data_IF_655318257937
#
_entry.id   IF_655318257937
#
_cell.length_a   1.000
_cell.length_b   1.000
_cell.length_c   1.000
_cell.angle_alpha   90.00
_cell.angle_beta   90.00
_cell.angle_gamma   90.00
#
_symmetry.space_group_name_H-M   'P 1'
#
loop_
_entity.id
_entity.type
_entity.pdbx_description
1 polymer ?
#
# COMPACT_ATOMS: atom_id res chain seq x y z
N UNK A 1 18.82 14.02 31.05
CA UNK A 1 19.11 14.11 29.49
C UNK A 1 18.35 15.47 29.06
N UNK A 2 19.60 16.14 28.48
CA UNK A 2 18.89 17.66 27.70
C UNK A 2 18.17 16.65 26.36
N UNK A 3 16.86 17.35 26.18
CA UNK A 3 16.31 17.18 24.95
C UNK A 3 16.71 18.02 24.09
N UNK A 4 17.13 17.08 23.16
CA UNK A 4 17.85 17.57 21.39
C UNK A 4 16.60 18.62 21.06
N UNK A 5 16.47 19.46 20.54
CA UNK A 5 15.98 20.40 20.46
C UNK A 5 15.47 19.97 18.59
N UNK A 6 14.77 19.46 18.20
CA UNK A 6 14.92 19.44 16.33
C UNK A 6 14.81 20.43 15.69
N UNK A 7 15.37 21.47 14.90
CA UNK A 7 15.14 22.31 14.14
C UNK A 7 13.87 23.17 13.16
N UNK A 8 14.04 23.71 12.86
CA UNK A 8 12.66 24.14 12.04
C UNK A 8 13.33 23.65 10.59
N UNK A 9 14.39 23.34 10.17
CA UNK A 9 14.74 22.86 9.15
C UNK A 9 14.54 21.61 8.89
N UNK A 10 14.73 20.44 10.13
CA UNK A 10 14.20 19.23 10.15
C UNK A 10 12.75 18.90 10.07
N UNK A 11 11.73 19.84 10.97
CA UNK A 11 10.40 19.83 10.71
C UNK A 11 10.09 19.74 9.52
N UNK A 12 10.33 20.96 8.70
CA UNK A 12 9.88 21.20 7.12
C UNK A 12 10.68 20.29 6.30
N UNK A 13 11.58 19.28 6.67
CA UNK A 13 12.07 18.41 5.70
C UNK A 13 11.18 17.06 5.95
N UNK A 14 11.39 16.91 7.23
CA UNK A 14 10.18 15.80 7.73
C UNK A 14 8.81 15.83 7.18
N UNK A 15 8.09 16.57 7.02
CA UNK A 15 6.72 16.85 6.85
C UNK A 15 6.42 16.76 5.21
N UNK A 16 7.22 17.82 4.29
CA UNK A 16 7.44 17.69 2.93
C UNK A 16 7.91 16.17 2.27
N UNK A 17 9.11 16.42 2.89
CA UNK A 17 9.21 14.38 2.02
C UNK A 17 8.53 13.43 2.68
N UNK A 18 8.12 13.55 3.70
CA UNK A 18 7.14 12.53 4.63
C UNK A 18 6.06 12.60 3.73
N UNK A 19 5.18 13.58 3.28
CA UNK A 19 3.95 13.74 3.08
C UNK A 19 3.73 13.39 2.09
N UNK A 20 4.41 14.19 1.12
CA UNK A 20 4.71 13.69 -0.78
C UNK A 20 5.27 12.32 -0.97
N UNK A 21 5.96 11.88 -0.17
CA UNK A 21 6.27 10.54 -0.14
C UNK A 21 5.11 9.34 -0.07
N UNK A 22 4.34 9.86 0.78
CA UNK A 22 3.18 8.98 1.18
C UNK A 22 1.66 9.48 0.55
N UNK A 23 2.27 10.57 -0.32
CA UNK A 23 1.22 10.81 -1.45
C UNK A 23 1.68 9.73 -2.52
N UNK A 24 2.74 9.79 -2.99
CA UNK A 24 3.41 8.85 -4.06
C UNK A 24 2.61 7.57 -3.92
N UNK A 25 3.04 7.04 -2.84
CA UNK A 25 2.76 5.28 -2.06
C UNK A 25 1.31 5.27 -2.04
N UNK A 26 0.31 6.51 -1.89
CA UNK A 26 -1.07 6.17 -1.79
C UNK A 26 -1.33 6.41 -3.32
N UNK A 27 -1.17 6.96 -4.29
CA UNK A 27 -1.34 6.74 -5.73
C UNK A 27 -1.16 5.60 -6.27
N UNK A 28 0.52 5.05 -6.11
CA UNK A 28 0.84 3.74 -6.31
C UNK A 28 -0.50 2.32 -5.84
N UNK A 29 -0.57 2.65 -4.75
CA UNK A 29 -1.50 1.35 -4.17
C UNK A 29 -3.02 1.56 -4.57
N UNK A 30 -3.39 2.46 -4.58
CA UNK A 30 -5.00 2.68 -4.75
C UNK A 30 -5.38 3.27 -6.35
N UNK A 31 -4.37 4.18 -6.64
CA UNK A 31 -5.10 5.48 -7.98
C UNK A 31 -4.37 4.71 -9.46
N UNK A 32 -3.27 3.89 -9.60
CA UNK A 32 -3.36 3.08 -10.54
C UNK A 32 -3.28 1.96 -10.92
N UNK A 33 -3.81 0.94 -10.20
CA UNK A 33 -4.46 0.16 -10.36
C UNK A 33 -5.75 0.17 -11.48
N UNK A 34 -6.46 1.45 -10.51
CA UNK A 34 -7.49 2.26 -11.29
C UNK A 34 -7.19 2.59 -12.36
N UNK A 35 -6.22 3.09 -13.08
CA UNK A 35 -5.65 3.70 -14.65
C UNK A 35 -5.21 2.36 -15.02
N UNK A 36 -4.25 1.07 -14.43
CA UNK A 36 -4.35 0.01 -15.21
C UNK A 36 -5.72 -0.24 -15.58
N UNK A 37 -6.67 -0.66 -14.84
CA UNK A 37 -8.08 -1.58 -15.13
C UNK A 37 -8.80 -0.46 -16.29
N UNK A 38 -8.25 0.61 -16.06
CA UNK A 38 -9.34 1.83 -16.92
C UNK A 38 -8.78 1.49 -18.59
N UNK A 39 -7.54 1.12 -18.73
CA UNK A 39 -6.83 1.12 -20.35
C UNK A 39 -6.68 -0.50 -20.54
N UNK A 40 -6.85 -1.75 -19.58
CA UNK A 40 -6.75 -2.50 -20.03
C UNK A 40 -8.00 -3.83 -19.60
N UNK A 41 -8.87 -3.32 -18.88
CA UNK A 41 -9.88 -3.80 -19.00
C UNK A 41 -10.01 -5.52 -17.87
N UNK A 42 -8.46 -5.80 -17.13
CA UNK A 42 -8.34 -6.39 -16.93
C UNK A 42 -7.33 -6.43 -15.45
N UNK A 43 -7.94 -7.36 -14.47
CA UNK A 43 -7.39 -7.65 -13.42
C UNK A 43 -5.99 -7.82 -13.58
N UNK A 44 -5.66 -8.94 -14.62
CA UNK A 44 -4.29 -9.38 -14.68
C UNK A 44 -2.88 -8.72 -14.19
N UNK A 45 -3.40 -7.26 -15.23
CA UNK A 45 -2.36 -6.56 -15.20
C UNK A 45 -2.17 -6.55 -13.30
N UNK A 46 -3.12 -5.78 -13.10
CA UNK A 46 -2.78 -5.47 -11.85
C UNK A 46 -2.17 -6.14 -10.44
N UNK A 47 -2.95 -7.53 -10.81
CA UNK A 47 -2.07 -8.66 -10.01
C UNK A 47 -0.55 -8.93 -10.71
N UNK A 48 -0.05 -8.89 -11.82
CA UNK A 48 1.29 -9.03 -11.84
C UNK A 48 2.12 -7.72 -11.67
N UNK A 49 1.66 -6.66 -11.80
CA UNK A 49 1.93 -5.26 -11.46
C UNK A 49 2.26 -5.31 -9.61
N UNK A 50 1.33 -5.96 -8.75
CA UNK A 50 1.42 -5.74 -7.32
C UNK A 50 2.33 -6.93 -6.81
N UNK A 51 2.33 -7.97 -7.39
CA UNK A 51 3.88 -9.07 -7.31
C UNK A 51 4.88 -8.48 -7.50
N UNK A 52 5.26 -8.11 -8.67
CA UNK A 52 6.27 -7.78 -9.50
C UNK A 52 6.80 -6.36 -8.43
N UNK A 53 6.54 -5.31 -7.85
CA UNK A 53 6.16 -4.30 -7.48
C UNK A 53 6.51 -4.54 -5.86
N UNK A 54 6.35 -5.56 -5.23
CA UNK A 54 6.06 -6.60 -4.19
C UNK A 54 7.78 -6.98 -4.17
N UNK A 55 8.27 -7.49 -5.42
CA UNK A 55 9.59 -8.00 -5.77
C UNK A 55 10.85 -7.06 -5.80
N UNK A 56 10.40 -5.92 -6.36
CA UNK A 56 11.67 -4.74 -6.40
C UNK A 56 11.29 -4.24 -4.78
N UNK A 57 10.14 -3.56 -4.45
CA UNK A 57 10.25 -3.19 -3.33
C UNK A 57 11.06 -3.52 -2.35
N UNK A 58 11.01 -5.24 -1.91
CA UNK A 58 11.77 -6.18 -0.97
C UNK A 58 13.01 -6.19 -1.34
N UNK A 59 13.62 -5.91 -2.20
CA UNK A 59 15.04 -5.92 -3.21
C UNK A 59 15.82 -5.08 -2.99
N UNK A 60 14.69 -4.02 -3.52
CA UNK A 60 15.59 -2.82 -3.50
C UNK A 60 15.74 -2.10 -1.99
N UNK A 61 14.93 -1.97 -1.17
CA UNK A 61 14.82 -1.45 0.25
C UNK A 61 16.20 -2.53 1.04
N UNK A 62 16.02 -3.89 0.33
CA UNK A 62 17.36 -4.12 1.59
C UNK A 62 18.60 -4.30 0.49
N UNK A 63 18.89 -4.16 -0.68
CA UNK A 63 20.04 -3.93 -1.09
C UNK A 63 20.30 -2.53 -1.24
N UNK A 64 19.58 -1.65 -1.61
CA UNK A 64 20.24 -0.20 -1.08
C UNK A 64 20.23 0.77 -0.20
N UNK A 65 18.95 0.07 0.69
CA UNK A 65 19.39 0.20 2.04
C UNK A 65 21.46 0.12 2.30
N UNK A 66 21.59 -1.16 2.41
CA UNK A 66 22.95 -1.45 2.26
C UNK A 66 23.79 -0.39 1.88
N UNK A 67 23.67 -0.18 0.37
CA UNK A 67 24.74 0.59 -0.51
C UNK A 67 24.70 2.15 0.17
N UNK A 68 23.46 2.65 0.17
CA UNK A 68 23.36 4.08 0.79
C UNK A 68 24.08 3.97 2.67
N UNK A 69 24.43 3.07 3.59
CA UNK A 69 25.03 2.81 4.46
C UNK A 69 26.64 2.93 4.25
N UNK A 70 26.81 2.26 2.92
CA UNK A 70 28.01 1.95 3.23
C UNK A 70 29.09 3.29 2.14
N UNK A 71 27.73 3.96 1.60
CA UNK A 71 28.39 5.72 0.83
C UNK A 71 27.94 6.39 1.82
N UNK A 72 27.87 6.20 3.06
CA UNK A 72 27.28 6.97 3.95
C UNK A 72 26.64 8.55 3.11
N UNK A 73 25.59 8.50 1.85
CA UNK A 73 25.20 9.49 1.43
C UNK A 73 23.60 9.79 1.21
N UNK A 74 22.81 9.56 2.86
CA UNK A 74 21.39 9.40 2.29
C UNK A 74 20.97 10.17 1.26
N UNK A 75 21.55 11.50 1.60
CA UNK A 75 20.75 12.99 1.11
C UNK A 75 20.91 12.72 -0.59
N UNK A 76 21.75 12.44 -1.40
CA UNK A 76 22.01 12.06 -2.75
C UNK A 76 21.33 11.16 -3.10
N UNK A 77 20.31 9.72 -2.20
CA UNK A 77 19.79 8.79 -2.55
C UNK A 77 18.04 9.18 -2.32
N UNK A 78 18.00 10.21 -1.69
CA UNK A 78 16.38 10.63 -1.42
C UNK A 78 16.66 12.14 -2.95
N UNK A 79 17.43 12.67 -2.74
CA UNK A 79 17.15 14.00 -3.90
C UNK A 79 17.11 13.29 -5.47
N UNK A 80 18.19 12.07 -5.63
CA UNK A 80 17.99 11.75 -6.71
C UNK A 80 16.72 10.75 -6.77
N UNK A 81 16.49 10.00 -5.95
CA UNK A 81 15.72 9.16 -5.67
C UNK A 81 13.59 10.10 -6.13
N UNK A 82 13.95 10.94 -5.37
CA UNK A 82 12.18 11.48 -5.47
C UNK A 82 12.12 12.10 -6.90
N UNK A 83 13.48 12.68 -7.74
CA UNK A 83 13.08 13.04 -9.00
C UNK A 83 13.06 11.97 -9.97
N UNK A 84 13.93 11.10 -9.82
CA UNK A 84 13.32 9.82 -10.70
C UNK A 84 12.01 9.30 -10.38
N UNK A 85 11.49 9.44 -9.05
CA UNK A 85 9.96 8.63 -8.97
C UNK A 85 9.07 9.96 -9.58
N UNK A 86 9.03 10.78 -9.39
CA UNK A 86 7.90 11.97 -9.77
C UNK A 86 8.29 11.87 -11.61
N UNK A 87 9.40 11.58 -12.08
CA UNK A 87 9.19 11.26 -13.44
C UNK A 87 8.38 10.04 -14.00
N UNK A 88 8.73 9.22 -12.88
CA UNK A 88 7.86 7.91 -12.99
C UNK A 88 6.70 7.80 -12.86
N UNK A 89 5.82 8.83 -11.90
CA UNK A 89 4.42 8.91 -11.97
C UNK A 89 4.16 9.67 -12.71
N UNK A 90 4.64 10.48 -14.03
CA UNK A 90 4.57 11.43 -14.82
C UNK A 90 4.41 10.46 -15.90
N UNK A 91 4.96 9.67 -16.53
CA UNK A 91 5.06 8.86 -17.35
C UNK A 91 3.87 7.61 -17.44
N UNK A 92 3.40 7.24 -16.22
CA UNK A 92 1.50 6.74 -16.73
C UNK A 92 0.85 7.12 -17.21
N UNK A 93 0.75 8.59 -17.18
CA UNK A 93 0.06 9.62 -18.01
C UNK A 93 0.19 9.63 -19.25
N UNK A 94 1.39 8.83 -20.07
CA UNK A 94 1.79 9.10 -21.28
C UNK A 94 1.36 7.36 -21.76
N UNK A 95 1.23 6.77 -20.62
CA UNK A 95 0.88 4.96 -20.81
C UNK A 95 -0.86 5.19 -21.25
N UNK A 96 -1.43 4.94 -21.91
CA UNK A 96 -3.21 4.96 -22.06
C UNK A 96 -3.08 3.87 -23.61
N UNK A 97 -4.18 3.20 -23.95
CA UNK A 97 -4.37 2.31 -24.87
C UNK A 97 -4.27 2.78 -26.21
N UNK A 98 -5.08 3.83 -26.41
CA UNK A 98 -4.97 4.86 -27.65
C UNK A 98 -3.84 5.01 -28.42
N UNK A 99 -2.72 5.06 -27.64
CA UNK A 99 -1.25 5.55 -27.73
C UNK A 99 -0.31 4.14 -28.31
N UNK A 100 -0.61 3.29 -27.16
CA UNK A 100 -0.28 1.79 -27.98
C UNK A 100 -1.21 1.07 -28.90
N UNK A 101 -2.10 1.55 -28.98
CA UNK A 101 -2.86 1.23 -30.38
C UNK A 101 -2.43 1.94 -31.62
N UNK A 102 -2.06 3.36 -31.41
CA UNK A 102 -1.42 3.75 -32.42
C UNK A 102 -0.12 3.30 -33.21
N UNK A 103 0.37 2.01 -32.09
CA UNK A 103 2.09 1.86 -32.31
C UNK A 103 1.42 0.57 -33.14
N UNK A 104 0.96 -0.42 -32.30
CA UNK A 104 0.26 -1.92 -32.35
C UNK A 104 -0.04 -1.89 -33.84
N UNK A 105 -1.09 -1.15 -33.61
CA UNK A 105 -2.06 -1.62 -34.79
C UNK A 105 -2.91 -2.71 -34.56
N UNK A 106 -3.30 -2.78 -33.26
CA UNK A 106 -3.61 -4.41 -32.80
C UNK A 106 -4.49 -4.10 -31.37
N UNK A 107 -5.77 -4.54 -31.63
CA UNK A 107 -6.22 -4.46 -30.11
C UNK A 107 -5.54 -5.03 -29.27
N UNK A 108 -5.84 -6.16 -29.10
CA UNK A 108 -5.08 -6.95 -28.14
C UNK A 108 -3.84 -6.91 -27.71
N UNK A 109 -2.70 -6.94 -28.77
CA UNK A 109 -1.15 -6.80 -28.48
C UNK A 109 -1.54 -5.45 -27.90
N UNK A 110 -2.23 -4.07 -27.98
CA UNK A 110 -2.59 -2.69 -27.17
C UNK A 110 -2.64 -2.87 -25.85
N UNK A 111 -3.38 -3.89 -25.70
CA UNK A 111 -3.74 -3.87 -24.42
C UNK A 111 -2.60 -4.68 -23.39
N UNK A 112 -2.25 -5.91 -24.33
CA UNK A 112 -1.17 -6.69 -23.78
C UNK A 112 0.33 -5.62 -22.92
N UNK A 113 0.44 -4.32 -24.26
CA UNK A 113 1.89 -3.85 -23.86
C UNK A 113 1.40 -2.41 -23.04
N UNK A 114 0.05 -2.45 -23.06
CA UNK A 114 -0.24 -1.46 -22.18
C UNK A 114 -0.05 -1.85 -20.64
N UNK A 115 -0.85 -2.75 -20.45
CA UNK A 115 -0.31 -3.68 -19.22
C UNK A 115 0.98 -4.04 -18.83
N UNK A 116 2.23 -4.56 -19.39
CA UNK A 116 3.52 -4.64 -19.57
C UNK A 116 4.09 -3.04 -19.22
N UNK A 117 3.89 -2.50 -20.02
CA UNK A 117 4.46 -1.13 -20.14
C UNK A 117 4.57 -0.26 -18.78
N UNK A 118 2.72 -0.30 -18.10
CA UNK A 118 2.79 0.01 -17.07
C UNK A 118 2.82 -0.83 -15.54
N UNK A 119 3.32 -1.81 -15.35
CA UNK A 119 3.94 -3.00 -14.73
C UNK A 119 5.50 -2.41 -14.68
N UNK A 120 6.27 -2.18 -15.99
CA UNK A 120 7.51 -1.67 -16.13
C UNK A 120 7.96 -0.50 -15.36
N UNK A 121 7.12 0.70 -15.87
CA UNK A 121 7.11 2.11 -14.89
C UNK A 121 6.37 1.59 -13.45
N UNK A 122 5.82 1.47 -12.66
CA UNK A 122 5.41 0.91 -11.71
C UNK A 122 6.25 0.16 -11.00
N UNK A 123 7.25 -0.95 -11.82
CA UNK A 123 8.56 -1.21 -10.89
C UNK A 123 9.96 -0.52 -10.73
N UNK A 124 9.91 0.81 -11.65
CA UNK A 124 10.76 1.34 -11.98
C UNK A 124 10.01 2.80 -10.60
N UNK A 125 9.06 2.60 -10.48
CA UNK A 125 8.65 3.65 -9.69
C UNK A 125 9.18 2.99 -7.67
N UNK A 126 8.95 2.11 -7.97
CA UNK A 126 8.64 1.49 -7.04
C UNK A 126 9.78 1.58 -6.32
N UNK A 127 11.05 1.13 -7.44
CA UNK A 127 12.39 0.96 -6.81
C UNK A 127 13.07 2.45 -6.36
N UNK A 128 12.40 3.29 -7.02
CA UNK A 128 13.24 4.76 -6.81
C UNK A 128 12.30 5.13 -4.85
N UNK A 129 11.19 4.60 -5.37
CA UNK A 129 10.33 5.41 -3.95
C UNK A 129 10.88 4.35 -2.74
N UNK A 130 11.08 3.11 -3.02
CA UNK A 130 11.46 2.53 -1.79
C UNK A 130 13.20 2.62 -1.50
N UNK A 131 13.66 3.11 -2.41
CA UNK A 131 15.08 3.50 -2.34
C UNK A 131 15.14 4.96 -1.88
N UNK A 132 14.26 5.97 -1.65
CA UNK A 132 14.31 7.21 -1.41
C UNK A 132 13.54 7.34 0.00
N UNK A 133 12.50 6.93 -0.07
CA UNK A 133 11.63 7.01 0.76
C UNK A 133 11.83 5.80 1.69
N UNK A 134 11.95 4.52 1.53
CA UNK A 134 11.75 3.43 2.67
C UNK A 134 12.83 3.24 3.01
N UNK A 135 14.30 3.14 2.36
CA UNK A 135 15.48 2.84 2.92
C UNK A 135 16.09 3.98 3.62
N UNK A 136 16.55 5.30 2.63
CA UNK A 136 16.99 6.14 2.85
C UNK A 136 16.46 7.64 3.78
N UNK A 137 15.12 8.14 3.68
CA UNK A 137 14.31 8.83 4.47
C UNK A 137 14.27 8.33 5.77
N UNK A 138 13.55 6.75 6.33
CA UNK A 138 13.28 6.39 6.98
C UNK A 138 14.64 6.23 7.92
N UNK A 139 16.29 6.02 7.76
CA UNK A 139 17.30 5.85 7.65
C UNK A 139 17.69 7.31 8.36
N UNK A 140 17.47 8.24 7.57
CA UNK A 140 17.86 9.68 7.89
C UNK A 140 16.73 10.09 9.05
N UNK A 141 15.50 9.43 9.12
CA UNK A 141 14.68 10.05 10.25
C UNK A 141 15.18 9.33 11.83
N UNK A 142 15.98 8.44 11.51
CA UNK A 142 16.38 7.57 12.70
C UNK A 142 17.35 8.23 13.42
N UNK A 143 18.06 8.50 12.28
CA UNK A 143 19.41 9.49 12.97
C UNK A 143 19.55 10.43 13.23
N UNK A 144 18.49 11.62 13.03
CA UNK A 144 18.51 12.52 13.70
C UNK A 144 17.16 12.67 14.61
N UNK A 145 17.07 11.58 15.13
CA UNK A 145 16.05 11.56 16.02
C UNK A 145 17.07 10.46 16.89
N UNK A 146 16.61 11.01 18.77
CA UNK A 146 16.66 10.19 20.19
C UNK A 146 15.84 9.33 20.85
N UNK A 147 15.68 8.77 21.84
CA UNK A 147 14.91 8.25 22.66
C UNK A 147 13.93 9.67 23.03
N UNK A 148 14.46 11.07 23.43
CA UNK A 148 13.23 11.98 23.96
C UNK A 148 12.36 12.68 23.12
N UNK A 149 12.80 12.36 21.78
CA UNK A 149 11.85 13.32 20.92
C UNK A 149 11.34 12.22 19.25
N UNK A 150 12.31 11.06 19.52
CA UNK A 150 11.44 10.29 18.60
C UNK A 150 10.27 9.83 18.15
N UNK A 151 8.99 9.06 19.76
CA UNK A 151 7.44 8.98 19.75
C UNK A 151 6.56 10.42 19.33
N UNK A 152 7.71 11.26 19.10
CA UNK A 152 6.56 12.84 18.72
C UNK A 152 6.88 12.48 16.89
N UNK A 153 8.11 12.28 16.57
CA UNK A 153 8.43 12.24 15.08
C UNK A 153 7.20 11.24 14.41
N UNK A 154 7.49 10.01 15.35
CA UNK A 154 6.46 8.91 14.76
C UNK A 154 4.97 9.04 14.76
N UNK A 155 4.66 9.66 15.76
CA UNK A 155 3.08 9.92 15.96
C UNK A 155 2.80 11.09 14.53
N UNK A 156 3.78 11.99 14.37
CA UNK A 156 3.73 12.83 13.39
C UNK A 156 3.67 11.76 11.67
N UNK A 157 4.66 11.07 11.30
CA UNK A 157 5.15 10.04 10.92
C UNK A 157 3.58 9.38 10.67
N UNK A 158 2.65 8.72 11.28
CA UNK A 158 1.74 8.11 11.35
C UNK A 158 0.33 8.59 10.63
N UNK A 159 0.28 10.13 10.76
CA UNK A 159 -1.13 10.85 10.37
C UNK A 159 -0.42 10.75 8.76
N UNK A 160 0.83 11.25 8.21
CA UNK A 160 0.98 11.43 6.70
C UNK A 160 0.57 11.07 5.83
N UNK A 161 0.15 9.34 5.87
CA UNK A 161 -0.60 8.27 4.82
C UNK A 161 -1.69 9.09 5.27
N UNK A 162 -2.46 9.44 6.11
CA UNK A 162 -4.11 9.75 6.09
C UNK A 162 -4.26 11.12 5.32
N UNK A 163 -3.72 12.29 5.73
CA UNK A 163 -3.30 13.51 4.76
C UNK A 163 -2.81 12.72 3.39
N UNK A 164 -2.25 12.20 3.04
CA UNK A 164 -1.83 11.78 2.08
C UNK A 164 -3.20 11.19 0.79
N UNK A 165 -4.16 10.32 1.47
CA UNK A 165 -5.04 9.84 0.89
C UNK A 165 -6.02 10.90 0.74
N UNK A 166 -5.92 11.67 1.55
CA UNK A 166 -7.06 13.21 1.53
C UNK A 166 -6.60 13.98 0.46
N UNK A 167 -5.28 14.20 0.06
CA UNK A 167 -4.87 14.87 -1.07
C UNK A 167 -4.68 14.49 -2.29
N UNK A 168 -4.93 12.96 -2.36
CA UNK A 168 -4.54 12.16 -3.40
C UNK A 168 -6.20 11.93 -3.82
N UNK A 169 -7.20 12.31 -2.74
CA UNK A 169 -9.02 12.25 -3.73
C UNK A 169 -9.31 13.75 -4.54
N UNK A 170 -8.51 14.58 -3.76
CA UNK A 170 -8.97 15.97 -3.81
C UNK A 170 -8.26 16.52 -5.10
N UNK A 171 -7.12 15.86 -5.65
CA UNK A 171 -6.45 16.09 -7.23
C UNK A 171 -7.26 15.11 -7.70
N UNK A 172 -7.88 14.21 -7.64
CA UNK A 172 -8.58 13.45 -8.64
C UNK A 172 -9.87 13.71 -8.99
N UNK A 173 -10.69 14.20 -7.54
CA UNK A 173 -12.19 14.49 -8.29
C UNK A 173 -12.36 15.47 -9.34
N UNK A 174 -11.70 17.08 -9.03
CA UNK A 174 -11.83 17.41 -10.84
C UNK A 174 -11.34 17.59 -11.72
N UNK A 175 -10.94 16.01 -11.78
CA UNK A 175 -9.79 15.55 -12.76
C UNK A 175 -11.31 14.24 -13.68
N UNK A 176 -12.13 14.34 -12.91
CA UNK A 176 -13.23 13.03 -13.31
C UNK A 176 -11.96 11.76 -13.46
N UNK A 177 -11.34 11.29 -12.81
CA UNK A 177 -10.25 9.76 -12.81
C UNK A 177 -11.35 8.66 -12.41
N UNK A 178 -11.28 7.83 -12.84
CA UNK A 178 -11.83 6.51 -12.31
C UNK A 178 -11.47 5.44 -13.21
N UNK A 179 -11.73 4.02 -12.67
CA UNK A 179 -12.19 3.03 -13.77
C UNK A 179 -13.05 3.24 -14.51
N UNK A 180 -14.17 3.57 -14.36
CA UNK A 180 -15.24 3.77 -15.40
C UNK A 180 -15.63 5.49 -15.59
N UNK A 181 -15.82 6.06 -16.78
CA UNK A 181 -16.80 7.08 -16.55
C UNK A 181 -17.33 7.58 -15.65
N UNK A 182 -17.51 9.07 -15.31
CA UNK A 182 -18.27 9.28 -14.25
C UNK A 182 -19.62 9.62 -15.36
N UNK A 183 -20.36 10.23 -14.75
CA UNK A 183 -21.90 10.78 -15.75
C UNK A 183 -21.92 11.78 -16.67
N UNK A 184 -21.22 12.47 -16.21
CA UNK A 184 -20.22 14.14 -16.89
C UNK A 184 -19.64 13.65 -18.38
N UNK A 185 -18.61 12.19 -18.28
CA UNK A 185 -17.41 11.90 -18.80
C UNK A 185 -18.76 10.91 -20.05
N UNK A 186 -19.31 10.46 -19.42
CA UNK A 186 -20.44 9.81 -20.47
C UNK A 186 -21.25 10.23 -21.31
N UNK A 187 -21.83 11.79 -20.93
CA UNK A 187 -21.80 12.79 -21.71
C UNK A 187 -21.14 13.40 -22.61
N UNK A 188 -20.35 13.04 -22.61
CA UNK A 188 -19.17 14.09 -23.52
C UNK A 188 -19.06 13.38 -24.35
N UNK A 189 -18.78 11.85 -23.90
CA UNK A 189 -18.31 10.73 -24.74
C UNK A 189 -20.29 10.75 -26.10
N UNK A 190 -21.12 10.41 -25.38
CA UNK A 190 -22.73 10.81 -25.79
C UNK A 190 -22.66 11.99 -27.17
N UNK A 191 -21.55 13.30 -26.56
CA UNK A 191 -21.64 14.33 -27.46
C UNK A 191 -20.70 14.28 -29.13
N UNK A 192 -20.18 13.05 -28.67
CA UNK A 192 -18.79 12.55 -29.49
C UNK A 192 -17.71 13.60 -29.38
N UNK A 193 -17.42 14.30 -27.53
CA UNK A 193 -16.05 14.76 -27.62
C UNK A 193 -14.97 13.72 -27.62
N UNK A 194 -15.53 12.66 -26.98
CA UNK A 194 -14.52 11.32 -27.05
C UNK A 194 -14.63 10.46 -28.01
N UNK A 195 -13.84 9.58 -28.51
CA UNK A 195 -13.87 8.14 -29.29
C UNK A 195 -14.93 7.09 -28.38
N UNK A 196 -14.40 7.13 -27.56
CA UNK A 196 -14.58 6.11 -26.19
C UNK A 196 -14.54 6.21 -24.62
N UNK A 197 -14.74 5.51 -24.04
CA UNK A 197 -14.00 5.41 -22.27
C UNK A 197 -12.39 5.68 -22.27
N UNK A 198 -11.93 5.13 -22.76
CA UNK A 198 -10.67 5.08 -22.69
C UNK A 198 -10.01 5.99 -23.46
N UNK A 199 -10.30 6.93 -24.02
CA UNK A 199 -9.59 8.39 -24.52
C UNK A 199 -10.26 9.26 -23.66
N UNK A 200 -11.67 9.21 -22.95
CA UNK A 200 -12.42 10.02 -22.02
C UNK A 200 -11.30 10.05 -20.74
N UNK A 201 -10.84 8.99 -20.36
CA UNK A 201 -10.37 8.79 -18.81
C UNK A 201 -9.52 9.12 -19.13
N UNK A 202 -8.40 9.30 -20.28
CA UNK A 202 -7.18 9.21 -20.45
C UNK A 202 -6.60 10.29 -20.58
N UNK A 203 -7.42 11.79 -20.66
CA UNK A 203 -7.22 13.01 -20.39
C UNK A 203 -7.44 13.43 -19.03
N UNK A 204 -8.35 13.14 -18.03
CA UNK A 204 -8.25 13.77 -16.78
C UNK A 204 -6.61 12.66 -15.57
N UNK A 205 -6.50 11.22 -16.72
CA UNK A 205 -5.46 10.70 -15.67
C UNK A 205 -4.26 11.40 -16.35
N UNK A 206 -3.82 11.55 -17.38
CA UNK A 206 -3.19 12.44 -17.46
C UNK A 206 -2.79 13.57 -17.10
N UNK A 207 -3.19 14.34 -16.68
CA UNK A 207 -3.21 15.53 -15.79
C UNK A 207 -3.01 15.28 -14.69
N UNK A 208 -3.69 14.50 -13.75
CA UNK A 208 -3.77 13.60 -12.36
C UNK A 208 -1.97 13.02 -12.19
N UNK A 209 -1.87 12.71 -13.06
CA UNK A 209 0.09 11.93 -12.74
C UNK A 209 0.72 12.85 -13.49
N UNK A 210 0.61 14.09 -14.61
CA UNK A 210 1.37 15.59 -14.38
C UNK A 210 1.39 16.03 -13.10
N UNK A 211 0.53 16.45 -12.82
CA UNK A 211 0.30 17.30 -11.35
C UNK A 211 1.35 16.47 -9.73
N UNK A 212 1.11 15.22 -10.16
CA UNK A 212 2.02 14.35 -8.80
C UNK A 212 3.15 14.05 -9.02
N UNK A 213 3.28 13.94 -10.47
CA UNK A 213 4.73 13.77 -10.60
C UNK A 213 5.75 14.76 -10.65
N UNK A 214 5.03 16.25 -11.35
CA UNK A 214 5.61 17.80 -11.03
C UNK A 214 5.79 17.60 -8.95
N UNK A 215 5.00 17.70 -7.99
CA UNK A 215 4.73 17.38 -7.09
C UNK A 215 6.39 16.82 -6.51
N UNK A 216 6.12 15.68 -6.71
CA UNK A 216 6.95 14.38 -6.45
C UNK A 216 8.71 14.67 -6.55
N UNK A 217 8.70 15.53 -8.19
CA UNK A 217 9.81 16.40 -8.85
C UNK A 217 10.19 17.77 -7.91
N UNK A 218 9.37 18.06 -7.64
CA UNK A 218 9.94 19.51 -7.06
C UNK A 218 10.43 18.83 -5.76
N UNK A 219 9.70 18.43 -5.08
CA UNK A 219 9.79 18.00 -3.69
C UNK A 219 11.85 17.57 -3.56
N UNK A 220 12.13 16.66 -4.20
CA UNK A 220 12.72 15.73 -4.71
C UNK A 220 14.42 17.45 -5.16
N UNK A 221 13.86 18.34 -5.55
CA UNK A 221 14.65 19.04 -5.98
C UNK A 221 14.48 19.79 -4.49
N UNK A 222 14.01 20.42 -3.94
CA UNK A 222 13.90 21.02 -2.81
C UNK A 222 14.40 20.48 -2.13
N UNK A 223 14.90 19.35 -1.75
CA UNK A 223 15.65 18.11 -0.90
C UNK A 223 16.74 18.56 -0.51
N UNK A 224 17.35 18.65 -1.80
CA UNK A 224 18.62 19.54 -2.23
C UNK A 224 19.34 20.31 -1.10
N UNK A 225 17.94 21.46 -1.23
CA UNK A 225 18.37 22.59 -0.13
C UNK A 225 17.69 22.58 1.41
N UNK A 226 16.62 21.21 1.78
CA UNK A 226 16.17 21.31 2.27
C UNK A 226 16.72 20.06 4.12
N UNK A 227 17.49 19.21 3.05
CA UNK A 227 18.10 18.09 4.18
C UNK A 227 19.74 18.71 4.13
N UNK A 228 20.10 18.65 5.67
CA UNK A 228 21.38 19.21 5.63
C UNK A 228 22.22 18.26 5.12
N UNK A 229 23.80 18.61 5.23
CA UNK A 229 24.76 17.42 4.91
C UNK A 229 24.46 16.21 5.40
N UNK A 230 25.11 15.38 4.71
CA UNK A 230 25.32 13.71 5.86
C UNK A 230 26.24 13.96 6.46
N UNK A 231 26.27 13.62 7.95
CA UNK A 231 27.04 13.17 8.78
C UNK A 231 27.74 12.10 8.95
N UNK A 232 27.27 11.04 8.05
CA UNK A 232 27.53 9.43 8.59
C UNK A 232 28.63 8.89 8.44
N UNK A 233 29.44 8.56 8.97
CA UNK A 233 30.59 7.66 8.89
C UNK A 233 30.48 6.53 8.17
N UNK A 234 30.83 6.12 6.96
CA UNK A 234 30.51 4.79 5.65
C UNK A 234 30.97 3.62 6.49
N UNK A 235 30.32 2.13 6.49
CA UNK A 235 30.07 1.64 7.43
C UNK A 235 30.52 0.19 6.21
N UNK A 236 31.38 -0.01 6.40
CA UNK A 236 32.42 -0.83 5.50
C UNK A 236 32.78 -1.98 5.84
N UNK A 237 31.96 -2.55 7.53
CA UNK A 237 32.78 -3.81 7.99
C UNK A 237 31.60 -5.11 7.86
N UNK A 238 30.87 -4.91 7.02
CA UNK A 238 29.36 -6.15 6.93
C UNK A 238 28.82 -7.07 5.71
N UNK A 239 29.52 -7.95 5.28
CA UNK A 239 28.85 -8.92 4.54
C UNK A 239 27.23 -9.34 4.76
N UNK A 240 26.71 -8.34 4.42
CA UNK A 240 24.75 -8.54 4.44
C UNK A 240 24.85 -9.74 4.07
N UNK A 241 24.75 -9.99 2.47
CA UNK A 241 24.68 -11.44 2.10
C UNK A 241 24.28 -12.63 2.67
N UNK A 242 25.28 -12.96 3.76
CA UNK A 242 25.64 -13.55 4.60
C UNK A 242 24.38 -13.57 5.96
N UNK A 243 24.22 -12.65 6.16
CA UNK A 243 22.85 -12.31 7.05
C UNK A 243 21.56 -12.35 7.23
N UNK A 244 21.58 -12.59 5.70
CA UNK A 244 20.21 -11.96 4.85
C UNK A 244 19.64 -13.64 4.99
N UNK A 245 20.62 -15.02 4.76
CA UNK A 245 19.68 -16.31 4.60
C UNK A 245 19.70 -17.03 6.99
N UNK A 246 20.64 -16.24 7.28
CA UNK A 246 20.74 -16.47 9.03
C UNK A 246 19.48 -16.79 9.17
N UNK A 247 18.86 -15.97 9.44
CA UNK A 247 17.45 -15.15 9.72
C UNK A 247 16.43 -17.05 10.07
N UNK A 248 16.52 -17.14 8.10
CA UNK A 248 16.05 -19.03 7.72
C UNK A 248 16.47 -19.61 8.48
N UNK A 249 17.98 -20.20 8.78
CA UNK A 249 18.27 -20.59 9.60
C UNK A 249 17.37 -21.67 10.91
N UNK A 250 17.07 -23.04 11.05
CA UNK A 250 16.47 -23.73 11.46
C UNK A 250 16.56 -23.49 13.10
N UNK A 251 18.15 -23.17 13.57
CA UNK A 251 18.43 -22.86 14.90
C UNK A 251 17.95 -21.37 15.43
N UNK A 252 18.18 -20.77 14.38
CA UNK A 252 17.44 -19.13 14.55
C UNK A 252 15.89 -19.15 14.98
N UNK A 253 15.29 -19.88 13.74
CA UNK A 253 13.37 -19.98 14.23
C UNK A 253 13.11 -20.92 15.43
N UNK A 254 14.05 -21.53 15.52
CA UNK A 254 13.65 -22.43 16.74
C UNK A 254 14.25 -21.61 18.11
N UNK A 255 15.33 -20.96 18.44
CA UNK A 255 15.63 -19.53 19.54
C UNK A 255 14.60 -18.58 19.54
N UNK A 256 13.79 -18.47 18.31
CA UNK A 256 13.26 -17.25 18.52
C UNK A 256 11.52 -17.26 17.87
N UNK A 257 10.93 -18.27 18.40
CA UNK A 257 10.12 -18.98 17.84
C UNK A 257 8.81 -17.90 17.93
N UNK A 258 8.69 -17.14 18.88
CA UNK A 258 7.55 -16.53 19.77
C UNK A 258 7.88 -15.51 18.37
N UNK A 259 8.83 -15.09 17.71
CA UNK A 259 9.28 -13.87 17.13
C UNK A 259 7.97 -14.51 15.46
N UNK A 260 8.29 -15.47 15.07
CA UNK A 260 8.04 -16.68 13.99
C UNK A 260 6.81 -16.60 13.93
N UNK A 261 6.27 -16.84 15.18
CA UNK A 261 4.68 -16.85 15.10
C UNK A 261 4.20 -15.83 14.87
N UNK A 262 4.26 -14.92 15.50
CA UNK A 262 4.12 -13.36 15.22
C UNK A 262 4.15 -12.83 13.86
N UNK A 263 5.74 -13.83 13.03
CA UNK A 263 5.43 -13.14 11.72
C UNK A 263 4.46 -14.04 10.86
N UNK A 264 4.34 -14.78 11.09
CA UNK A 264 2.99 -16.31 10.62
C UNK A 264 1.88 -15.67 10.78
N UNK A 265 1.56 -15.24 11.58
CA UNK A 265 0.38 -14.21 12.20
C UNK A 265 0.21 -13.25 10.99
N UNK A 266 1.20 -12.16 11.23
CA UNK A 266 1.22 -10.69 9.97
C UNK A 266 1.48 -11.12 9.12
N UNK A 267 1.95 -12.84 8.38
CA UNK A 267 1.80 -13.00 6.96
C UNK A 267 0.37 -12.89 6.61
N UNK A 268 -0.15 -14.08 7.57
CA UNK A 268 -1.83 -14.45 6.84
C UNK A 268 -2.95 -13.47 7.19
N UNK A 269 -2.31 -12.53 7.99
CA UNK A 269 -3.19 -11.11 8.05
C UNK A 269 -2.80 -10.67 6.98
N UNK A 270 -1.71 -10.18 6.73
CA UNK A 270 -1.42 -9.13 5.46
C UNK A 270 -1.90 -9.75 4.20
N UNK A 271 -1.97 -11.04 4.13
CA UNK A 271 -2.21 -11.59 2.78
C UNK A 271 -3.45 -11.64 2.74
N UNK A 272 -4.46 -11.58 4.21
CA UNK A 272 -6.26 -11.45 4.37
C UNK A 272 -6.36 -9.70 3.27
N UNK A 273 -5.87 -8.50 3.49
CA UNK A 273 -5.46 -7.48 3.41
C UNK A 273 -5.46 -7.15 1.82
N UNK A 274 -4.11 -8.39 1.53
CA UNK A 274 -3.70 -8.00 0.04
C UNK A 274 -4.78 -9.02 -0.92
N UNK A 275 -5.39 -9.72 -0.60
CA UNK A 275 -6.85 -10.01 -1.53
C UNK A 275 -7.98 -9.36 -2.16
N UNK A 276 -7.91 -8.48 -1.50
CA UNK A 276 -8.65 -7.13 -1.89
C UNK A 276 -8.09 -5.48 -2.37
N UNK A 277 -7.09 -5.53 -1.40
CA UNK A 277 -6.43 -4.28 -1.99
C UNK A 277 -6.24 -3.65 -2.85
N UNK A 278 -5.71 -4.38 -3.99
CA UNK A 278 -5.42 -4.10 -5.47
C UNK A 278 -6.73 -4.03 -6.25
N UNK A 279 -7.62 -4.58 -6.03
CA UNK A 279 -8.86 -4.34 -6.65
C UNK A 279 -10.22 -3.78 -6.19
N UNK A 280 -10.12 -3.16 -4.68
CA UNK A 280 -11.53 -3.17 -4.41
C UNK A 280 -11.77 -1.66 -4.82
N UNK A 281 -10.91 -0.87 -5.12
CA UNK A 281 -11.00 0.57 -5.75
C UNK A 281 -12.11 0.37 -7.06
N UNK A 282 -11.53 -0.58 -7.98
CA UNK A 282 -12.20 -0.86 -9.14
C UNK A 282 -13.83 -1.86 -9.14
N UNK A 283 -13.22 -2.62 -7.67
CA UNK A 283 -15.00 -3.14 -7.47
C UNK A 283 -15.99 -2.15 -7.04
N UNK A 284 -15.78 -1.41 -6.13
CA UNK A 284 -16.67 -0.21 -5.81
C UNK A 284 -16.95 0.75 -7.06
N UNK A 285 -16.40 0.81 -7.68
CA UNK A 285 -16.26 2.07 -8.83
C UNK A 285 -17.14 1.59 -9.48
N UNK A 286 -16.97 0.05 -10.14
CA UNK A 286 -17.78 -0.45 -11.08
C UNK A 286 -19.60 -0.06 -10.84
N UNK A 287 -20.30 0.13 -12.08
CA UNK A 287 -21.17 -0.31 -11.96
C UNK A 287 -22.46 -1.34 -11.30
N UNK A 288 -23.21 -1.00 -10.63
CA UNK A 288 -24.05 -2.14 -9.33
C UNK A 288 -24.80 -2.55 -10.14
N UNK A 289 -25.23 -2.76 -12.09
CA UNK A 289 -26.12 -3.19 -12.54
C UNK A 289 -25.60 -4.34 -13.21
N UNK A 290 -24.19 -4.18 -13.44
CA UNK A 290 -22.96 -4.78 -14.41
C UNK A 290 -22.13 -5.62 -13.04
N UNK A 291 -22.27 -5.39 -12.02
CA UNK A 291 -21.04 -5.96 -11.21
C UNK A 291 -21.72 -6.57 -10.04
N UNK A 292 -22.80 -5.89 -9.70
CA UNK A 292 -23.47 -6.73 -8.22
C UNK A 292 -23.56 -5.81 -7.05
N UNK A 293 -22.58 -4.76 -6.95
CA UNK A 293 -22.18 -3.71 -6.28
C UNK A 293 -21.16 -2.40 -6.72
N UNK A 294 -21.77 -1.37 -6.45
CA UNK A 294 -20.84 -0.11 -6.63
C UNK A 294 -21.72 0.98 -6.18
N UNK A 295 -20.39 1.89 -6.22
CA UNK A 295 -21.29 3.58 -6.06
C UNK A 295 -21.26 4.26 -7.02
N UNK A 296 -20.32 3.56 -8.53
CA UNK A 296 -20.14 3.93 -9.45
C UNK A 296 -18.76 5.16 -8.94
N UNK A 297 -18.19 5.94 -10.18
CA UNK A 297 -16.93 6.87 -10.28
C UNK A 297 -17.71 8.27 -9.57
N UNK A 298 -18.46 8.39 -9.19
CA UNK A 298 -19.22 9.56 -8.65
C UNK A 298 -18.73 10.18 -7.58
N UNK A 299 -19.47 11.23 -7.41
CA UNK A 299 -19.10 11.74 -5.78
C UNK A 299 -19.32 10.96 -4.68
N UNK A 300 -20.80 9.97 -5.26
CA UNK A 300 -21.13 9.04 -3.74
C UNK A 300 -19.94 7.96 -3.28
N UNK A 301 -19.25 7.32 -4.12
CA UNK A 301 -18.04 6.36 -4.12
C UNK A 301 -16.94 7.73 -3.17
N UNK A 302 -16.56 8.67 -3.78
CA UNK A 302 -15.81 9.70 -2.60
C UNK A 302 -16.32 10.05 -1.59
N UNK A 303 -17.40 10.14 -1.12
CA UNK A 303 -17.60 10.66 -0.10
C UNK A 303 -17.92 8.91 0.64
N UNK A 304 -18.24 7.91 0.51
CA UNK A 304 -18.47 6.71 0.80
C UNK A 304 -17.12 6.28 1.60
N UNK A 305 -15.84 5.96 0.64
CA UNK A 305 -14.25 6.04 0.75
C UNK A 305 -13.69 6.91 1.76
N UNK A 306 -14.36 8.42 2.05
CA UNK A 306 -14.04 9.34 2.70
C UNK A 306 -14.37 8.81 4.18
N UNK A 307 -15.32 8.58 4.02
CA UNK A 307 -16.60 8.51 5.43
C UNK A 307 -15.87 7.55 6.69
N UNK A 308 -15.50 6.33 5.42
CA UNK A 308 -14.57 5.00 5.57
C UNK A 308 -13.10 5.40 6.28
N UNK A 309 -12.54 5.48 5.29
CA UNK A 309 -11.07 6.15 6.37
C UNK A 309 -11.09 6.93 7.05
N UNK A 310 -11.84 8.37 7.71
CA UNK A 310 -11.66 9.17 8.79
C UNK A 310 -12.59 8.35 9.83
N UNK A 311 -13.89 7.71 9.77
CA UNK A 311 -14.61 7.03 10.91
C UNK A 311 -13.15 6.09 11.77
N UNK A 312 -12.34 5.24 10.54
CA UNK A 312 -11.78 4.09 10.87
C UNK A 312 -10.46 4.84 11.80
N UNK A 313 -10.20 5.51 11.12
CA UNK A 313 -8.88 6.29 11.59
C UNK A 313 -8.98 6.63 12.92
N UNK A 314 -10.43 7.27 13.04
CA UNK A 314 -10.66 8.30 14.37
C UNK A 314 -10.74 7.15 15.74
N UNK A 315 -11.52 6.05 15.01
CA UNK A 315 -11.53 5.06 15.80
C UNK A 315 -10.21 3.97 16.43
N UNK A 316 -9.25 4.33 15.24
CA UNK A 316 -7.98 3.42 15.29
C UNK A 316 -7.31 4.34 16.95
N UNK A 317 -7.35 5.53 16.32
CA UNK A 317 -6.49 6.72 17.30
C UNK A 317 -7.15 6.69 18.62
N UNK A 318 -8.70 6.71 19.03
CA UNK A 318 -9.65 6.74 20.09
C UNK A 318 -8.72 5.28 21.03
N UNK A 319 -8.81 4.50 20.13
CA UNK A 319 -8.52 2.87 21.04
C UNK A 319 -7.15 2.54 21.12
N UNK A 320 -6.23 3.52 20.20
CA UNK A 320 -4.66 3.23 20.76
C UNK A 320 -4.30 4.25 21.79
N UNK A 321 -4.66 5.63 21.71
CA UNK A 321 -4.74 6.68 23.16
C UNK A 321 -5.53 5.93 24.08
N UNK A 322 -6.35 5.34 24.39
CA UNK A 322 -6.98 5.40 25.55
C UNK A 322 -6.78 3.33 26.12
N UNK A 323 -7.47 2.58 25.22
CA UNK A 323 -7.07 1.71 25.36
C UNK A 323 -6.38 0.19 25.19
N UNK A 324 -5.56 0.81 24.22
CA UNK A 324 -4.69 -0.40 24.05
C UNK A 324 -3.56 -0.66 25.32
N UNK A 325 -3.15 0.30 26.45
CA UNK A 325 -2.30 -0.20 27.26
C UNK A 325 -3.48 -0.92 28.26
N UNK A 326 -4.94 -0.83 28.46
CA UNK A 326 -5.93 -0.95 29.70
C UNK A 326 -6.05 -2.27 29.24
N UNK A 327 -6.28 -3.20 28.28
CA UNK A 327 -6.72 -4.39 27.91
C UNK A 327 -5.53 -5.40 27.50
N UNK A 328 -5.41 -6.66 27.49
CA UNK A 328 -4.80 -7.52 27.43
C UNK A 328 -5.01 -7.20 25.97
N UNK A 329 -3.24 -7.92 25.17
CA UNK A 329 -2.99 -7.77 23.78
C UNK A 329 -3.23 -8.55 22.88
N UNK A 330 -3.83 -10.10 23.29
CA UNK A 330 -4.21 -11.23 22.67
C UNK A 330 -5.82 -10.51 22.68
N UNK A 331 -6.14 -10.49 23.60
CA UNK A 331 -8.17 -10.16 23.61
C UNK A 331 -7.86 -9.07 22.28
N UNK A 332 -7.35 -8.06 22.87
CA UNK A 332 -7.45 -6.48 21.70
C UNK A 332 -7.47 -6.87 20.48
N UNK A 333 -6.47 -8.00 20.34
CA UNK A 333 -6.25 -8.20 19.03
C UNK A 333 -7.25 -9.60 18.51
N UNK A 334 -7.91 -10.06 18.86
CA UNK A 334 -8.75 -10.98 18.73
C UNK A 334 -10.47 -9.95 18.22
N UNK A 335 -10.67 -9.43 19.16
CA UNK A 335 -11.77 -8.35 18.85
C UNK A 335 -11.37 -7.89 17.67
N UNK A 336 -10.12 -7.03 17.49
CA UNK A 336 -10.14 -5.93 16.14
C UNK A 336 -10.09 -7.37 14.91
N UNK A 337 -9.37 -8.33 14.86
CA UNK A 337 -9.68 -9.49 13.81
C UNK A 337 -11.40 -10.03 13.31
N UNK A 338 -12.08 -9.72 14.64
CA UNK A 338 -12.99 -10.26 14.31
C UNK A 338 -13.72 -9.45 13.93
N UNK A 339 -13.42 -7.85 14.04
CA UNK A 339 -14.29 -6.17 13.69
C UNK A 339 -14.12 -6.84 11.67
N UNK A 340 -12.78 -6.56 11.31
CA UNK A 340 -12.58 -7.01 10.15
C UNK A 340 -12.75 -8.08 9.41
N UNK A 341 -12.74 -9.54 10.09
CA UNK A 341 -13.61 -10.64 9.85
C UNK A 341 -15.18 -10.34 9.39
N UNK A 342 -15.81 -9.99 10.02
CA UNK A 342 -17.49 -9.19 9.80
C UNK A 342 -17.19 -8.28 8.86
N UNK A 343 -16.25 -7.12 9.02
CA UNK A 343 -16.75 -6.58 7.96
C UNK A 343 -16.55 -6.89 6.27
N UNK A 344 -15.50 -8.13 6.37
CA UNK A 344 -15.49 -8.74 5.06
C UNK A 344 -16.95 -9.55 4.77
N UNK A 345 -16.97 -10.25 6.09
CA UNK A 345 -18.43 -10.81 5.42
C UNK A 345 -19.45 -9.94 5.29
N UNK A 346 -19.61 -9.23 5.87
CA UNK A 346 -20.55 -8.13 5.18
C UNK A 346 -20.48 -7.63 4.18
N UNK A 347 -19.60 -7.13 3.54
CA UNK A 347 -19.26 -6.94 2.42
C UNK A 347 -19.52 -7.60 1.16
N UNK A 348 -19.02 -9.23 1.73
CA UNK A 348 -19.22 -10.60 0.52
C UNK A 348 -20.54 -10.42 0.54
N UNK A 349 -21.89 -10.14 1.64
CA UNK A 349 -23.63 -10.23 1.52
C UNK A 349 -23.55 -8.53 0.90
N UNK A 350 -23.22 -7.76 1.34
CA UNK A 350 -23.81 -6.87 0.80
C UNK A 350 -23.71 -6.31 -0.58
N UNK A 351 -25.02 -6.14 -1.09
CA UNK A 351 -25.53 -5.65 -2.18
C UNK A 351 -26.24 -4.31 -2.66
N UNK A 352 -26.05 -3.51 -3.14
CA UNK A 352 -26.79 -2.22 -3.32
C UNK A 352 -27.00 -1.94 -1.94
N UNK A 353 -26.85 -2.08 -0.89
CA UNK A 353 -26.92 -1.01 0.21
C UNK A 353 -25.85 -0.36 0.88
N UNK A 354 -25.81 0.75 -0.11
CA UNK A 354 -24.30 1.18 0.11
C UNK A 354 -24.07 1.86 1.71
N UNK A 355 -24.95 1.94 2.47
CA UNK A 355 -24.75 2.58 4.19
C UNK A 355 -24.63 1.06 4.87
N UNK A 356 -24.54 -0.44 3.99
CA UNK A 356 -24.13 -1.40 4.45
C UNK A 356 -22.45 -1.71 4.65
N UNK A 357 -22.48 -1.14 3.07
CA UNK A 357 -21.24 -1.28 2.53
C UNK A 357 -20.10 -0.20 3.07
N UNK A 358 -20.83 0.70 3.87
CA UNK A 358 -19.64 1.97 4.55
C UNK A 358 -19.64 1.68 5.64
N UNK A 359 -20.42 0.63 6.42
CA UNK A 359 -20.75 0.07 7.85
C UNK A 359 -19.39 -1.30 7.91
N UNK A 360 -19.61 -2.08 6.71
CA UNK A 360 -18.71 -3.24 6.64
C UNK A 360 -17.00 -2.39 6.42
N UNK A 361 -17.32 -1.84 5.79
CA UNK A 361 -15.92 -1.07 5.08
C UNK A 361 -14.70 -0.58 6.78
N UNK A 362 -15.98 0.33 7.63
CA UNK A 362 -15.52 0.89 8.67
C UNK A 362 -15.07 -0.16 9.83
N UNK A 363 -15.75 -1.18 9.79
CA UNK A 363 -15.50 -2.30 10.47
C UNK A 363 -13.89 -2.98 10.14
N UNK A 364 -14.15 -3.06 8.90
CA UNK A 364 -12.60 -3.99 7.88
C UNK A 364 -11.48 -3.09 8.15
N UNK A 365 -11.33 -2.05 8.11
CA UNK A 365 -10.76 -0.61 8.08
C UNK A 365 -9.43 -0.46 9.18
N UNK A 366 -11.04 -0.87 10.36
CA UNK A 366 -10.63 -0.21 11.81
C UNK A 366 -9.77 -1.40 12.35
N UNK A 367 -10.92 -2.42 11.92
CA UNK A 367 -9.88 -3.75 12.41
C UNK A 367 -8.31 -3.63 11.55
N UNK A 368 -8.05 -3.84 10.20
CA UNK A 368 -6.53 -3.78 9.67
C UNK A 368 -5.96 -2.72 10.40
N UNK A 369 -6.25 -1.48 11.04
CA UNK A 369 -5.20 -0.62 11.27
C UNK A 369 -4.66 -1.20 12.78
N UNK A 370 -6.05 -1.11 13.86
CA UNK A 370 -5.54 -1.95 14.88
C UNK A 370 -5.02 -3.08 15.22
N UNK A 371 -4.98 -4.22 14.23
CA UNK A 371 -4.06 -5.47 14.13
C UNK A 371 -2.58 -5.18 13.54
N UNK A 372 -3.01 -4.05 12.52
CA UNK A 372 -1.26 -3.83 12.04
C UNK A 372 -0.18 -3.11 13.62
N UNK A 373 -1.19 -1.95 13.75
CA UNK A 373 -0.20 -1.75 15.23
C UNK A 373 -0.25 -2.58 16.24
N UNK A 374 -0.80 -3.24 16.55
CA UNK A 374 -1.10 -4.60 17.58
C UNK A 374 0.56 -5.24 17.31
N UNK A 375 0.37 -6.03 16.03
CA UNK A 375 1.18 -6.81 15.58
C UNK A 375 2.62 -6.24 15.30
N UNK A 376 2.79 -5.04 15.12
CA UNK A 376 3.86 -4.46 14.91
C UNK A 376 4.54 -4.33 16.10
N UNK A 377 3.69 -3.72 17.13
CA UNK A 377 4.64 -3.68 18.25
C UNK A 377 4.42 -4.82 19.17
N UNK A 378 3.86 -6.00 18.82
CA UNK A 378 4.18 -7.21 19.27
C UNK A 378 5.46 -7.95 18.30
N UNK A 379 5.73 -7.93 17.14
CA UNK A 379 6.79 -8.23 16.77
C UNK A 379 8.21 -7.44 17.29
N UNK A 380 7.71 -6.16 16.77
CA UNK A 380 9.28 -4.83 18.01
C UNK A 380 9.79 -5.38 19.13
N UNK A 381 9.10 -5.20 20.27
CA UNK A 381 9.07 -6.35 21.29
C UNK A 381 9.78 -7.51 21.48
N UNK A 382 9.46 -8.74 20.04
CA UNK A 382 10.31 -9.55 20.44
C UNK A 382 11.41 -9.82 19.21
N UNK A 383 11.92 -8.67 18.65
CA UNK A 383 13.11 -8.60 17.94
C UNK A 383 13.97 -8.62 18.83
N UNK A 384 15.54 -9.25 18.52
CA UNK A 384 16.34 -9.75 19.31
C UNK A 384 17.08 -7.88 19.21
N UNK A 385 17.36 -7.35 19.77
CA UNK A 385 18.15 -5.81 20.20
C UNK A 385 19.25 -6.23 19.45
N UNK A 386 20.32 -6.71 19.44
CA UNK A 386 21.87 -7.19 18.51
C UNK A 386 21.52 -7.53 16.81
N UNK A 387 20.26 -7.79 16.70
CA UNK A 387 20.08 -8.44 15.36
C UNK A 387 18.51 -7.55 14.81
N UNK A 388 18.84 -6.82 14.73
CA UNK A 388 17.00 -5.32 13.83
C UNK A 388 17.73 -5.08 12.75
N UNK A 389 18.22 -5.15 12.30
CA UNK A 389 18.44 -5.29 10.86
C UNK A 389 18.47 -6.11 10.02
N UNK A 390 18.93 -7.44 10.65
CA UNK A 390 18.84 -8.40 9.94
C UNK A 390 17.04 -9.22 10.10
N UNK A 391 16.80 -8.89 11.23
CA UNK A 391 15.47 -9.25 11.09
C UNK A 391 14.02 -8.46 10.30
N UNK A 392 14.55 -7.20 10.50
CA UNK A 392 13.92 -6.68 9.26
C UNK A 392 13.77 -6.78 7.86
N UNK A 393 14.61 -7.28 7.32
CA UNK A 393 14.82 -8.15 6.03
C UNK A 393 13.84 -9.37 6.12
N UNK A 394 13.94 -10.54 7.16
CA UNK A 394 13.00 -11.64 7.44
C UNK A 394 11.64 -11.16 7.55
N UNK A 395 11.56 -9.93 8.24
CA UNK A 395 9.93 -9.30 8.59
C UNK A 395 9.75 -8.73 7.13
N UNK A 396 9.96 -8.24 6.21
CA UNK A 396 9.78 -7.56 5.08
C UNK A 396 9.30 -8.63 4.16
N UNK A 397 10.02 -9.88 4.16
CA UNK A 397 9.67 -11.08 3.30
C UNK A 397 7.99 -11.33 3.85
N UNK A 398 7.57 -11.64 5.42
CA UNK A 398 5.99 -11.91 5.67
C UNK A 398 5.56 -11.13 6.15
N UNK A 399 5.71 -9.89 5.57
CA UNK A 399 4.73 -8.82 5.88
C UNK A 399 4.46 -7.80 4.66
N UNK A 400 5.14 -8.13 3.67
CA UNK A 400 5.15 -7.30 2.67
C UNK A 400 4.80 -8.40 1.30
N UNK A 401 6.49 -9.44 1.03
CA UNK A 401 6.39 -9.56 -0.10
C UNK A 401 5.58 -10.68 -0.23
N UNK A 402 5.39 -11.73 0.49
CA UNK A 402 4.78 -13.26 0.62
C UNK A 402 3.51 -12.76 0.57
N UNK A 403 2.47 -11.69 1.44
CA UNK A 403 1.17 -11.16 1.22
C UNK A 403 0.70 -10.70 0.01
N UNK A 404 1.64 -9.61 -0.55
CA UNK A 404 1.44 -8.94 -2.04
C UNK A 404 1.31 -10.10 -3.21
N UNK A 405 2.30 -11.19 -2.93
CA UNK A 405 2.36 -12.59 -4.04
C UNK A 405 1.17 -13.60 -3.89
N UNK A 406 1.04 -14.04 -2.41
CA UNK A 406 -0.67 -14.86 -2.46
C UNK A 406 -1.47 -14.34 -2.27
N UNK A 407 -2.12 -12.95 -1.68
CA UNK A 407 -3.24 -12.50 -1.47
C UNK A 407 -4.15 -12.03 -3.09
N UNK A 408 -3.25 -11.50 -4.26
CA UNK A 408 -3.99 -11.47 -5.42
C UNK A 408 -4.11 -12.33 -6.10
N UNK A 409 -2.71 -13.28 -6.25
CA UNK A 409 -2.73 -14.32 -6.65
C UNK A 409 -4.12 -15.37 -6.60
N UNK A 410 -4.53 -15.75 -5.49
CA UNK A 410 -5.28 -16.26 -5.09
C UNK A 410 -7.35 -16.12 -4.98
N UNK A 411 -6.94 -14.49 -4.85
CA UNK A 411 -7.99 -13.97 -5.03
C UNK A 411 -8.24 -13.88 -6.47
N UNK A 412 -7.56 -13.46 -7.39
CA UNK A 412 -7.55 -13.16 -8.97
C UNK A 412 -8.30 -14.70 -9.74
N UNK A 413 -7.71 -16.10 -9.14
CA UNK A 413 -7.95 -16.89 -9.62
C UNK A 413 -9.40 -17.28 -9.39
N UNK A 414 -10.21 -16.69 -8.56
CA UNK A 414 -11.60 -16.22 -8.31
C UNK A 414 -12.44 -15.29 -9.10
N UNK A 415 -11.83 -14.57 -9.73
CA UNK A 415 -12.64 -13.62 -10.69
C UNK A 415 -13.14 -13.86 -11.96
N UNK A 416 -14.18 -13.40 -11.88
CA UNK A 416 -14.85 -14.43 -13.11
C UNK A 416 -14.58 -13.56 -14.48
N UNK A 417 -14.44 -14.00 -15.56
CA UNK A 417 -14.36 -13.11 -17.09
C UNK A 417 -15.34 -12.85 -17.47
N UNK A 418 -15.63 -11.43 -17.41
CA UNK A 418 -16.52 -10.92 -17.93
C UNK A 418 -17.35 -11.29 -19.17
N UNK A 419 -18.26 -10.90 -19.31
CA UNK A 419 -18.86 -11.17 -20.99
C UNK A 419 -19.50 -10.26 -21.15
N UNK A 420 -19.55 -8.71 -20.73
CA UNK A 420 -19.56 -7.41 -21.10
C UNK A 420 -18.43 -6.86 -21.75
N UNK A 421 -18.61 -7.30 -22.95
CA UNK A 421 -18.35 -6.23 -24.07
C UNK A 421 -18.47 -4.86 -23.93
N UNK A 422 -18.23 -3.60 -23.30
CA UNK A 422 -18.26 -2.25 -23.18
C UNK A 422 -18.15 -1.80 -25.12
N UNK A 423 -19.12 -1.37 -25.55
CA UNK A 423 -19.40 -0.93 -26.51
C UNK A 423 -18.70 -0.10 -27.43
N UNK A 424 -17.66 0.77 -26.15
CA UNK A 424 -17.09 2.12 -26.51
C UNK A 424 -15.82 1.58 -26.00
N UNK A 425 -15.64 0.54 -25.31
CA UNK A 425 -14.16 -0.09 -25.36
C UNK A 425 -13.91 -1.54 -25.53
N UNK A 426 -13.98 -2.00 -26.86
CA UNK A 426 -14.01 -3.65 -26.89
C UNK A 426 -12.79 -4.03 -26.42
N UNK A 427 -11.95 -3.75 -26.06
CA UNK A 427 -10.85 -3.96 -24.51
C UNK A 427 -11.09 -4.94 -23.55
N UNK A 428 -12.42 -4.46 -23.30
CA UNK A 428 -13.19 -5.24 -22.08
C UNK A 428 -13.76 -6.76 -22.41
N UNK A 429 -12.81 -7.18 -21.97
CA UNK A 429 -13.13 -9.02 -21.90
C UNK A 429 -12.51 -9.58 -21.03
N UNK A 430 -11.55 -9.39 -19.81
CA UNK A 430 -10.92 -9.59 -19.18
C UNK A 430 -11.44 -10.34 -17.46
N UNK A 431 -10.27 -10.66 -17.32
CA UNK A 431 -11.48 -10.96 -15.51
C UNK A 431 -11.39 -9.51 -14.66
N UNK A 432 -12.54 -9.80 -14.19
CA UNK A 432 -12.99 -8.45 -13.20
C UNK A 432 -12.95 -8.45 -11.85
N UNK A 433 -12.63 -7.62 -10.87
CA UNK A 433 -13.29 -7.99 -9.87
C UNK A 433 -14.37 -8.42 -9.02
N UNK A 434 -14.61 -9.48 -8.10
CA UNK A 434 -15.62 -9.70 -7.87
C UNK A 434 -15.37 -9.45 -6.06
N UNK A 435 -17.01 -10.02 -5.45
CA UNK A 435 -17.12 -10.23 -3.96
C UNK A 435 -16.01 -11.54 -3.18
N UNK A 436 -16.17 -12.44 -4.46
CA UNK A 436 -15.13 -13.58 -3.63
C UNK A 436 -13.77 -12.96 -3.05
N UNK A 437 -13.37 -12.02 -3.58
CA UNK A 437 -12.31 -11.41 -2.45
C UNK A 437 -12.13 -10.79 -1.31
N UNK A 438 -13.48 -10.84 -0.83
CA UNK A 438 -13.86 -10.96 1.08
C UNK A 438 -13.67 -12.06 1.14
N UNK A 439 -14.03 -13.04 0.66
CA UNK A 439 -14.31 -14.79 1.20
C UNK A 439 -12.73 -15.34 1.28
N UNK A 440 -11.76 -15.15 0.03
CA UNK A 440 -10.32 -15.09 0.09
C UNK A 440 -9.53 -14.34 1.34
N UNK A 441 -9.68 -12.64 1.59
CA UNK A 441 -9.56 -12.16 2.85
C UNK A 441 -10.00 -12.98 3.90
N UNK A 442 -11.00 -13.65 4.53
CA UNK A 442 -11.66 -14.07 5.39
C UNK A 442 -10.87 -15.52 5.91
N UNK A 443 -10.83 -16.41 4.64
CA UNK A 443 -9.82 -17.35 5.05
C UNK A 443 -8.39 -16.95 5.36
N UNK A 444 -7.76 -16.20 4.67
CA UNK A 444 -6.29 -16.20 4.69
C UNK A 444 -6.45 -15.39 6.53
N UNK A 445 -7.67 -14.22 7.04
CA UNK A 445 -7.91 -13.98 8.59
C UNK A 445 -7.89 -15.51 9.63
N UNK A 446 -8.59 -16.64 9.32
CA UNK A 446 -8.12 -18.11 9.81
C UNK A 446 -6.85 -18.30 9.55
N UNK A 447 -5.95 -18.13 8.85
CA UNK A 447 -5.05 -18.67 8.78
C UNK A 447 -4.17 -17.59 9.85
N UNK A 448 -4.00 -16.64 9.82
CA UNK A 448 -3.53 -15.43 10.73
C UNK A 448 -3.81 -16.08 12.61
N UNK A 449 -5.36 -16.44 12.65
CA UNK A 449 -5.84 -17.07 13.95
C UNK A 449 -4.70 -18.07 14.23
N UNK A 450 -4.60 -19.58 13.57
CA UNK A 450 -3.57 -20.19 14.11
C UNK A 450 -2.61 -20.19 15.29
N UNK A 451 -1.13 -19.24 13.99
CA UNK A 451 -0.34 -19.03 14.88
C UNK A 451 -0.53 -18.42 16.25
N UNK A 452 -1.36 -17.17 16.15
CA UNK A 452 -1.36 -16.24 17.52
C UNK A 452 -2.37 -17.21 18.41
N UNK A 453 -3.15 -18.04 18.23
CA UNK A 453 -3.82 -19.13 18.96
C UNK A 453 -2.28 -20.28 19.76
N UNK A 454 -1.50 -20.67 19.30
CA UNK A 454 -0.55 -21.50 19.89
C UNK A 454 0.93 -20.29 20.29
N UNK A 455 0.82 -19.11 19.97
CA UNK A 455 1.39 -18.14 20.95
C UNK A 455 1.16 -18.17 22.13
N UNK A 456 0.00 -17.89 22.40
CA UNK A 456 -0.77 -17.19 23.36
C UNK A 456 -1.23 -18.31 24.12
N UNK A 457 -1.45 -20.00 24.10
CA UNK A 457 -1.42 -20.80 24.55
C UNK A 457 0.18 -21.30 25.40
N UNK A 458 1.48 -21.07 24.65
CA UNK A 458 2.53 -21.05 25.23
C UNK A 458 2.88 -20.09 25.80
N UNK A 459 2.34 -18.77 26.02
CA UNK A 459 2.50 -18.30 26.62
C UNK A 459 2.00 -18.22 28.21
N UNK A 460 0.61 -18.61 27.85
CA UNK A 460 -0.38 -19.40 29.42
C UNK A 460 0.71 -20.37 30.10
N UNK A 461 1.33 -21.14 28.95
CA UNK A 461 1.99 -22.80 29.86
C UNK A 461 2.96 -22.25 30.58
N UNK A 462 3.98 -21.10 30.05
CA UNK A 462 5.12 -20.44 30.19
C UNK A 462 4.56 -19.96 32.07
N UNK A 463 3.63 -18.73 31.81
CA UNK A 463 3.23 -18.22 33.48
C UNK A 463 2.65 -19.19 34.26
N UNK A 464 2.17 -20.46 33.98
CA UNK A 464 1.65 -21.33 34.55
C UNK A 464 2.78 -22.25 35.63
N UNK A 465 4.01 -22.09 34.85
CA UNK A 465 5.50 -23.11 35.43
C UNK A 465 6.19 -22.04 35.94
N UNK A 466 5.70 -20.55 35.98
CA UNK A 466 6.70 -19.46 36.55
C UNK A 466 5.86 -19.36 37.80
N UNK A 467 4.95 -19.94 38.49
CA UNK A 467 4.05 -19.58 39.40
C UNK A 467 3.86 -21.12 40.34
#
# INVERSE_FOLDING_TARGET
>A
MKVKKLGVRFWVSLLLIGLVGQLAWAIENNYINLWVYSQTGNTDAITWMTITSALAATLTTFFVGLWSDRVGKRKLFINIGYIIWGVAVFTFGLCNYHNLLSITKEQTSAILWVGIVMTLIDNLMTFFGSTSNDACFNAWVTEHTDETNRGKVESILSVLPLIANVFMIAIGIPLHIGAVPDDFLKEQIAAGVYPDSAAALSHGWFFYFLICGVLVTIIGILSLFLLPKDEIEPNREESYGKKLFYGFRPSVIKKNGELYLLLLTFFGFNSAINAFMPYYLVYFQNDATVYGAGFGSGMDFYLAFGIILIVSSLITVFIGAFVINKVNRYLLFYVSLGAAMLGAIGLFFANTIHWLDILCGIFLITGYLLCTAILGAAIRDKTPVHDVGLFQGVRMIFAVLLPMVTGPLISQAFFPTSSYQDPTNPALGGKTPSRVMFLVALAFFFVALAPMIILQIKTLTKEKKAK
#
